data_IF_942936504692
#
_entry.id   IF_942936504692
#
_cell.length_a   1.000
_cell.length_b   1.000
_cell.length_c   1.000
_cell.angle_alpha   90.00
_cell.angle_beta   90.00
_cell.angle_gamma   90.00
#
_symmetry.space_group_name_H-M   'P 1'
#
loop_
_entity.id
_entity.type
_entity.pdbx_description
1 polymer ?
#
# COMPACT_ATOMS: atom_id res chain seq x y z
N UNK A 1 -7.03 11.57 -4.94
CA UNK A 1 -6.24 11.17 -4.11
C UNK A 1 -5.27 9.63 -4.53
N UNK A 2 -4.84 9.16 -3.61
CA UNK A 2 -3.93 8.13 -4.08
C UNK A 2 -4.05 7.23 -2.87
N UNK A 3 -4.44 6.02 -3.22
CA UNK A 3 -4.96 4.94 -2.32
C UNK A 3 -3.21 4.41 -1.38
N UNK A 4 -3.68 4.41 -0.55
CA UNK A 4 -2.47 3.66 0.59
C UNK A 4 -2.26 2.48 0.52
N UNK A 5 -1.24 1.60 1.78
CA UNK A 5 -1.67 0.43 1.91
C UNK A 5 -3.13 0.14 2.33
N UNK A 6 -3.80 -0.59 1.37
CA UNK A 6 -5.35 -0.90 1.70
C UNK A 6 -5.62 -2.06 0.82
N UNK A 7 -4.69 -2.79 0.83
CA UNK A 7 -5.27 -4.41 0.24
C UNK A 7 -5.92 -5.27 1.26
N UNK A 8 -6.11 -5.04 2.42
CA UNK A 8 -6.68 -5.79 3.70
C UNK A 8 -7.92 -4.85 4.14
N UNK A 9 -8.28 -3.75 3.79
CA UNK A 9 -9.02 -2.42 4.13
C UNK A 9 -10.22 -2.56 3.58
N UNK A 10 -11.18 -2.82 4.39
CA UNK A 10 -13.18 -3.04 3.65
C UNK A 10 -13.62 -1.15 4.42
N UNK A 11 -14.79 -0.75 3.75
CA UNK A 11 -15.04 0.72 4.24
C UNK A 11 -15.83 -0.11 5.63
N UNK A 12 -15.64 0.52 6.80
CA UNK A 12 -16.61 0.01 7.80
C UNK A 12 -18.00 -0.34 7.52
N UNK A 13 -18.78 0.86 6.79
CA UNK A 13 -20.02 0.37 6.66
C UNK A 13 -20.25 -1.31 6.07
N UNK A 14 -19.87 -2.50 5.38
CA UNK A 14 -19.49 -3.12 5.38
C UNK A 14 -19.98 -4.13 6.45
N UNK A 15 -19.01 -3.82 7.49
CA UNK A 15 -19.38 -4.69 8.92
C UNK A 15 -20.50 -4.31 9.75
N UNK A 16 -21.54 -3.16 9.24
CA UNK A 16 -22.75 -2.82 10.22
C UNK A 16 -23.40 -2.97 9.21
N UNK A 17 -25.03 -3.39 9.89
CA UNK A 17 -25.93 -3.70 9.32
C UNK A 17 -26.49 -2.77 8.32
N UNK A 18 -26.89 -3.58 7.49
CA UNK A 18 -27.36 -2.78 5.96
C UNK A 18 -27.97 -1.58 6.15
N UNK A 19 -27.32 0.01 5.87
CA UNK A 19 -27.86 0.97 5.80
C UNK A 19 -29.12 0.59 4.39
N UNK A 20 -30.30 0.52 4.51
CA UNK A 20 -30.89 0.31 3.55
C UNK A 20 -31.63 1.62 3.31
N UNK A 21 -31.23 2.26 2.03
CA UNK A 21 -31.30 3.04 1.24
C UNK A 21 -32.60 2.85 0.11
N UNK A 22 -33.56 4.10 0.29
CA UNK A 22 -35.10 3.72 -0.77
C UNK A 22 -33.92 4.07 -2.21
N UNK A 23 -34.78 3.45 -3.17
CA UNK A 23 -34.62 3.60 -4.87
C UNK A 23 -32.85 3.73 -5.21
N UNK A 24 -32.42 2.41 -4.49
CA UNK A 24 -31.00 2.16 -5.27
C UNK A 24 -29.78 2.99 -5.49
N UNK A 25 -30.33 3.87 -4.36
CA UNK A 25 -29.09 5.23 -4.12
C UNK A 25 -28.02 4.32 -3.09
N UNK A 26 -26.77 5.00 -3.58
CA UNK A 26 -25.65 4.37 -3.12
C UNK A 26 -24.92 5.13 -1.55
N UNK A 27 -25.15 4.88 -0.27
CA UNK A 27 -25.24 6.48 0.35
C UNK A 27 -23.50 6.78 0.79
N UNK A 28 -22.96 5.14 0.96
CA UNK A 28 -21.63 4.73 1.68
C UNK A 28 -20.47 5.94 0.70
N UNK A 29 -20.71 5.60 -0.82
CA UNK A 29 -19.46 6.23 -1.15
C UNK A 29 -19.83 7.75 -1.00
N UNK A 30 -21.12 7.91 -1.07
CA UNK A 30 -21.03 9.69 -0.64
C UNK A 30 -20.56 9.97 0.74
N UNK A 31 -21.16 9.27 1.70
CA UNK A 31 -20.66 9.50 3.04
C UNK A 31 -19.24 9.58 3.18
N UNK A 32 -18.52 8.57 2.78
CA UNK A 32 -17.02 8.21 2.89
C UNK A 32 -16.95 9.48 1.76
N UNK A 33 -16.60 10.02 1.17
CA UNK A 33 -16.35 11.49 0.22
C UNK A 33 -16.47 12.65 0.86
N UNK A 34 -17.71 12.80 1.53
CA UNK A 34 -18.01 13.36 2.21
C UNK A 34 -16.65 13.87 3.46
N UNK A 35 -16.82 12.93 4.46
CA UNK A 35 -15.92 13.09 5.62
C UNK A 35 -14.76 13.36 5.08
N UNK A 36 -14.14 12.54 3.51
CA UNK A 36 -12.78 12.74 3.54
C UNK A 36 -12.37 14.02 2.74
N UNK A 37 -13.40 14.91 2.25
CA UNK A 37 -13.47 15.75 1.66
C UNK A 37 -13.57 16.97 2.59
N UNK A 38 -14.54 16.63 3.92
CA UNK A 38 -14.62 17.56 5.03
C UNK A 38 -13.14 17.88 5.71
N UNK A 39 -12.60 16.79 6.08
CA UNK A 39 -10.76 16.70 6.84
C UNK A 39 -9.90 17.14 5.70
N UNK A 40 -10.18 16.93 4.56
CA UNK A 40 -9.37 17.96 3.47
C UNK A 40 -9.41 19.66 3.88
N UNK A 41 -10.48 19.40 3.91
CA UNK A 41 -11.11 21.47 3.98
C UNK A 41 -10.46 21.47 4.85
N UNK A 42 -10.45 20.94 6.42
CA UNK A 42 -9.91 21.32 7.80
C UNK A 42 -8.05 21.18 7.79
N UNK A 43 -7.92 20.07 7.14
CA UNK A 43 -6.90 20.07 6.96
C UNK A 43 -5.93 21.01 6.58
N UNK A 44 -6.30 21.55 5.07
CA UNK A 44 -5.96 22.83 4.18
C UNK A 44 -6.15 23.84 5.17
N UNK A 45 -7.10 24.39 5.78
CA UNK A 45 -7.39 25.64 6.45
C UNK A 45 -6.24 25.47 7.80
N UNK A 46 -5.60 24.63 8.10
CA UNK A 46 -5.32 24.84 9.68
C UNK A 46 -3.16 24.40 8.99
N UNK A 47 -2.96 24.66 7.80
CA UNK A 47 -1.74 25.09 7.26
C UNK A 47 -1.78 26.17 7.21
N UNK A 48 -0.25 26.72 7.69
CA UNK A 48 0.21 28.13 8.46
C UNK A 48 1.77 28.64 7.33
N UNK A 49 2.02 27.78 6.95
CA UNK A 49 3.56 27.86 5.77
C UNK A 49 3.39 26.97 4.73
N UNK A 50 4.40 27.13 4.29
CA UNK A 50 4.65 26.01 3.15
C UNK A 50 6.44 26.03 2.78
N UNK A 51 7.25 25.03 2.96
CA UNK A 51 8.44 25.19 2.72
C UNK A 51 8.74 24.89 1.21
N UNK A 52 8.77 25.49 0.04
CA UNK A 52 9.49 25.81 -0.71
C UNK A 52 10.94 25.08 -1.09
N UNK A 53 11.51 25.04 -0.45
CA UNK A 53 13.12 24.60 -0.09
C UNK A 53 13.69 23.25 0.31
N UNK A 54 13.80 21.98 -0.51
CA UNK A 54 14.24 21.22 -0.63
C UNK A 54 15.14 20.26 -1.15
N UNK A 55 15.33 19.20 -1.37
CA UNK A 55 16.34 18.41 -2.39
C UNK A 55 14.77 17.52 -2.65
N UNK A 56 14.64 17.10 -4.18
CA UNK A 56 13.84 16.14 -4.81
C UNK A 56 15.29 15.23 -5.20
N UNK A 57 14.68 13.68 -4.69
CA UNK A 57 15.22 12.98 -5.10
C UNK A 57 14.17 11.57 -5.27
N UNK A 58 14.83 10.58 -6.15
CA UNK A 58 14.04 9.59 -5.84
C UNK A 58 15.14 8.27 -6.96
N UNK A 59 14.81 7.32 -6.09
CA UNK A 59 15.43 5.82 -6.53
C UNK A 59 13.95 4.54 -6.92
N UNK A 60 14.33 3.81 -7.83
CA UNK A 60 13.68 2.91 -7.92
C UNK A 60 14.44 1.68 -8.36
N UNK A 61 13.40 0.56 -7.78
CA UNK A 61 13.83 -0.52 -7.79
C UNK A 61 13.04 -1.97 -8.41
N UNK A 62 13.45 -2.89 -8.71
CA UNK A 62 12.47 -3.61 -9.09
C UNK A 62 13.16 -5.56 -8.45
N UNK A 63 11.91 -6.10 -7.46
CA UNK A 63 12.27 -7.13 -6.98
C UNK A 63 11.86 -8.45 -8.24
N UNK A 64 12.74 -9.34 -8.04
CA UNK A 64 11.77 -10.87 -8.27
C UNK A 64 11.73 -11.28 -7.41
N UNK A 65 10.32 -11.43 -7.10
CA UNK A 65 9.60 -12.03 -5.86
C UNK A 65 9.37 -13.31 -5.97
N UNK A 66 9.55 -14.42 -4.50
CA UNK A 66 9.25 -15.48 -4.97
C UNK A 66 7.50 -15.95 -5.13
N UNK A 67 7.14 -16.91 -6.03
CA UNK A 67 5.62 -17.37 -6.31
C UNK A 67 5.53 -18.12 -5.09
N UNK A 68 3.95 -17.93 -4.90
CA UNK A 68 3.15 -18.96 -3.67
C UNK A 68 3.17 -19.72 -4.17
N UNK A 69 3.72 -20.98 -3.75
CA UNK A 69 3.56 -22.70 -3.82
C UNK A 69 2.16 -22.96 -4.45
N UNK A 70 2.18 -23.28 -5.76
CA UNK A 70 0.87 -23.78 -6.66
C UNK A 70 0.09 -25.08 -5.57
N UNK A 71 -1.43 -24.35 -5.81
CA UNK A 71 -2.49 -25.57 -5.69
C UNK A 71 -2.27 -26.67 -6.23
N UNK A 72 -1.80 -28.27 -6.08
CA UNK A 72 -2.18 -28.85 -6.77
C UNK A 72 -3.26 -29.62 -7.77
N UNK A 73 -4.59 -29.28 -6.92
CA UNK A 73 -5.20 -29.20 -7.45
C UNK A 73 -5.93 -27.47 -8.45
N UNK A 74 -5.13 -27.02 -8.26
CA UNK A 74 -5.55 -25.63 -9.51
C UNK A 74 -4.82 -25.36 -10.92
N UNK A 75 -4.13 -27.05 -10.90
CA UNK A 75 -3.46 -27.54 -12.70
C UNK A 75 -2.37 -26.48 -12.76
N UNK A 76 -1.59 -25.76 -11.34
CA UNK A 76 -0.10 -24.86 -11.90
C UNK A 76 0.83 -25.57 -11.85
N UNK A 77 1.49 -26.12 -12.45
CA UNK A 77 2.76 -27.12 -11.86
C UNK A 77 3.36 -26.28 -11.49
N UNK A 78 4.07 -25.12 -11.90
CA UNK A 78 5.25 -24.42 -11.41
C UNK A 78 5.14 -22.65 -11.46
N UNK A 79 4.76 -22.03 -10.36
CA UNK A 79 4.57 -20.62 -10.18
C UNK A 79 5.45 -19.95 -10.68
N UNK A 80 6.20 -19.08 -11.57
CA UNK A 80 7.14 -18.17 -11.52
C UNK A 80 7.21 -17.38 -11.01
N UNK A 81 8.54 -16.81 -10.35
CA UNK A 81 8.69 -15.54 -9.50
C UNK A 81 8.58 -14.06 -9.79
N UNK A 82 8.01 -13.31 -9.43
CA UNK A 82 7.46 -12.09 -10.21
C UNK A 82 7.80 -10.78 -10.08
N UNK A 83 8.19 -9.72 -10.78
CA UNK A 83 8.97 -8.41 -10.71
C UNK A 83 7.56 -7.72 -9.67
N UNK A 84 7.84 -6.83 -8.71
CA UNK A 84 7.40 -6.34 -7.96
C UNK A 84 8.12 -5.06 -7.87
N UNK A 85 7.68 -3.89 -7.91
CA UNK A 85 8.27 -2.50 -8.66
C UNK A 85 8.04 -1.30 -7.31
N UNK A 86 9.07 -1.29 -6.86
CA UNK A 86 9.54 -0.18 -5.65
C UNK A 86 9.86 1.45 -6.47
N UNK A 87 9.40 2.09 -5.78
CA UNK A 87 9.31 3.65 -6.27
C UNK A 87 9.91 4.12 -4.46
N UNK A 88 11.13 4.92 -4.43
CA UNK A 88 10.79 5.57 -2.81
C UNK A 88 11.30 7.24 -3.91
N UNK A 89 11.14 8.03 -2.89
CA UNK A 89 11.17 9.58 -3.41
C UNK A 89 11.17 10.51 -2.29
N UNK A 90 12.22 11.65 -1.92
CA UNK A 90 12.08 12.12 -1.55
C UNK A 90 11.97 14.02 -1.87
N UNK A 91 11.51 14.56 -1.26
CA UNK A 91 10.97 16.22 -1.26
C UNK A 91 11.07 16.82 -0.08
N UNK A 92 12.17 17.34 0.06
CA UNK A 92 12.70 17.82 1.06
C UNK A 92 13.06 17.14 2.42
N UNK A 93 11.69 17.11 3.69
CA UNK A 93 11.74 16.08 4.58
C UNK A 93 10.59 14.89 4.28
N UNK A 94 9.79 15.04 3.60
CA UNK A 94 8.85 13.67 3.70
C UNK A 94 9.29 13.01 2.27
N UNK A 95 9.63 11.54 2.91
CA UNK A 95 9.15 10.77 1.62
C UNK A 95 8.02 9.95 1.43
N UNK A 96 8.38 9.79 0.16
CA UNK A 96 7.15 9.14 -0.50
C UNK A 96 7.62 7.61 -1.22
N UNK A 97 6.63 6.40 -1.15
CA UNK A 97 7.28 5.24 -1.49
C UNK A 97 5.88 4.53 -2.52
N UNK A 98 6.11 4.38 -3.31
CA UNK A 98 5.33 3.70 -4.10
C UNK A 98 5.76 2.68 -4.39
N UNK A 99 4.19 1.31 -4.06
CA UNK A 99 4.52 0.10 -4.55
C UNK A 99 4.12 -0.68 -5.26
N UNK A 100 4.43 -1.15 -6.19
CA UNK A 100 3.68 -1.61 -7.34
C UNK A 100 2.68 -2.65 -7.54
N UNK A 101 2.19 -3.16 -6.39
CA UNK A 101 0.75 -4.28 -6.19
C UNK A 101 -0.20 -3.49 -5.39
N UNK A 102 -1.25 -4.14 -5.08
CA UNK A 102 -2.48 -4.20 -3.03
C UNK A 102 -1.71 -5.14 -2.57
N UNK A 103 -1.35 -3.66 -1.59
CA UNK A 103 -0.51 -4.19 -0.80
C UNK A 103 -0.95 -4.22 0.76
N UNK A 104 -1.24 -5.16 2.02
CA UNK A 104 -1.92 -5.32 3.23
C UNK A 104 -1.21 -4.18 3.65
N UNK A 105 -2.34 -3.01 4.97
CA UNK A 105 -1.92 -2.59 5.91
C UNK A 105 -1.04 -2.33 6.66
N UNK A 106 -0.69 -3.88 7.56
CA UNK A 106 0.23 -4.25 8.37
C UNK A 106 1.87 -3.57 7.23
N UNK A 107 2.24 -3.65 6.47
CA UNK A 107 3.09 -3.69 5.45
C UNK A 107 3.55 -2.45 5.23
N UNK A 108 2.24 -1.77 5.05
CA UNK A 108 2.74 -0.31 4.65
C UNK A 108 2.73 0.53 6.10
N UNK A 109 2.65 0.51 7.42
CA UNK A 109 2.46 0.87 8.81
C UNK A 109 3.89 0.11 8.89
N UNK A 110 4.52 -1.26 8.82
CA UNK A 110 6.01 -1.32 9.01
C UNK A 110 6.97 -0.23 8.34
N UNK A 111 6.68 -0.52 6.82
CA UNK A 111 7.67 0.61 6.56
C UNK A 111 7.29 2.12 6.73
N UNK A 112 6.35 2.61 6.99
CA UNK A 112 6.40 4.16 8.01
C UNK A 112 7.18 4.20 9.21
N UNK A 113 6.69 2.62 9.89
CA UNK A 113 7.51 3.12 11.33
C UNK A 113 9.59 2.81 11.14
N UNK A 114 9.43 2.41 10.01
CA UNK A 114 10.92 1.86 10.10
C UNK A 114 11.37 3.16 9.20
N UNK A 115 11.03 3.64 8.77
CA UNK A 115 11.38 4.81 7.77
C UNK A 115 12.34 6.23 8.67
N UNK A 116 13.33 5.84 8.08
CA UNK A 116 14.67 7.56 8.46
C UNK A 116 13.77 9.34 8.73
N UNK A 117 12.85 8.60 7.79
CA UNK A 117 11.98 10.08 7.66
C UNK A 117 10.90 10.13 8.41
N UNK A 118 10.84 11.81 8.97
CA UNK A 118 9.72 12.17 9.72
C UNK A 118 8.18 11.86 9.60
N UNK A 119 8.07 11.58 8.13
CA UNK A 119 6.59 12.01 7.30
C UNK A 119 6.89 11.16 6.00
N UNK A 120 6.16 9.83 6.01
CA UNK A 120 6.61 8.74 5.19
C UNK A 120 4.83 8.24 4.34
N UNK A 121 5.21 8.74 3.21
CA UNK A 121 3.45 8.44 2.29
C UNK A 121 3.57 7.35 1.54
N UNK A 122 3.12 5.93 1.81
CA UNK A 122 3.25 5.05 1.47
C UNK A 122 1.94 5.26 0.10
N UNK A 123 2.12 4.71 -0.92
CA UNK A 123 1.22 4.71 -2.16
C UNK A 123 0.79 3.34 -2.90
N UNK A 124 -0.21 2.88 -2.99
CA UNK A 124 -0.08 1.31 -3.79
C UNK A 124 -0.29 1.60 -4.86
N UNK A 125 -0.23 0.82 -5.99
CA UNK A 125 -1.05 0.80 -7.45
C UNK A 125 0.19 1.31 -8.02
N UNK A 126 0.95 1.90 -7.52
CA UNK A 126 2.11 2.53 -8.20
C UNK A 126 3.45 2.34 -9.34
N UNK A 127 3.63 2.58 -10.20
CA UNK A 127 4.29 1.68 -11.47
C UNK A 127 4.02 -0.32 -11.29
N UNK A 128 2.95 -0.21 -11.21
CA UNK A 128 2.73 -1.90 -11.50
C UNK A 128 1.57 -2.05 -11.12
N UNK A 129 0.67 -3.77 -11.69
CA UNK A 129 -0.17 -4.15 -10.73
C UNK A 129 0.03 -5.56 -10.88
N UNK A 130 1.01 -5.59 -9.65
CA UNK A 130 1.65 -7.32 -9.68
C UNK A 130 0.31 -8.27 -8.61
N UNK A 131 -0.51 -7.50 -7.94
CA UNK A 131 -1.61 -8.32 -7.34
C UNK A 131 -1.35 -8.35 -6.10
N UNK A 132 -2.02 -8.76 -5.03
CA UNK A 132 -2.07 -8.45 -3.61
C UNK A 132 -1.23 -8.96 -2.76
N UNK A 133 -0.02 -8.35 -2.44
CA UNK A 133 1.03 -8.47 -1.53
C UNK A 133 0.44 -8.46 -0.20
N UNK A 134 0.33 -9.17 0.42
CA UNK A 134 -0.26 -10.22 2.04
C UNK A 134 0.77 -9.94 2.80
N UNK A 135 0.61 -9.68 4.32
CA UNK A 135 1.19 -10.30 5.39
C UNK A 135 1.15 -11.62 5.61
N UNK A 136 2.36 -12.07 6.10
CA UNK A 136 2.55 -13.92 6.54
C UNK A 136 1.82 -14.21 7.07
N UNK A 137 1.12 -13.83 8.32
CA UNK A 137 0.35 -13.48 9.45
C UNK A 137 -1.00 -14.34 8.70
N UNK A 138 -1.60 -13.08 7.68
CA UNK A 138 -2.51 -13.88 6.94
C UNK A 138 -2.81 -14.86 6.22
N UNK A 139 -1.68 -15.99 5.47
CA UNK A 139 -1.90 -16.68 5.14
C UNK A 139 -2.33 -17.88 5.89
N UNK A 140 -2.09 -17.91 7.56
CA UNK A 140 -2.98 -19.03 8.06
C UNK A 140 -4.38 -18.50 8.25
N UNK A 141 -4.95 -17.67 7.92
CA UNK A 141 -6.10 -17.11 8.14
C UNK A 141 -6.77 -17.43 6.83
N UNK A 142 -6.15 -17.26 5.54
CA UNK A 142 -6.97 -17.73 4.52
C UNK A 142 -7.71 -16.30 3.84
N UNK A 143 -8.50 -16.45 2.97
CA UNK A 143 -9.68 -15.21 2.59
C UNK A 143 -8.97 -15.03 1.49
N UNK A 144 -9.73 -14.26 0.53
CA UNK A 144 -9.56 -14.30 -0.83
C UNK A 144 -8.15 -13.37 -1.03
N UNK A 145 -7.66 -12.38 -0.87
CA UNK A 145 -6.52 -12.04 -0.42
C UNK A 145 -5.39 -12.97 -0.52
N UNK A 146 -5.51 -13.74 0.38
CA UNK A 146 -4.73 -14.88 0.24
C UNK A 146 -4.78 -15.99 -0.87
N UNK A 147 -5.87 -16.03 -1.60
CA UNK A 147 -6.34 -17.06 -2.18
C UNK A 147 -6.00 -16.53 -3.73
N UNK A 148 -6.16 -15.35 -3.87
CA UNK A 148 -5.25 -14.72 -5.15
C UNK A 148 -3.96 -13.94 -5.14
N UNK A 149 -3.75 -13.90 -4.35
CA UNK A 149 -1.85 -13.40 -4.24
C UNK A 149 -1.14 -14.73 -5.07
N UNK A 150 -0.37 -13.91 -5.29
CA UNK A 150 1.07 -14.67 -6.65
C UNK A 150 2.03 -15.08 -6.00
N UNK A 151 1.92 -14.22 -5.10
CA UNK A 151 3.48 -13.96 -3.90
C UNK A 151 3.76 -15.29 -2.60
N UNK A 152 4.74 -15.94 -1.91
CA UNK A 152 4.80 -16.84 -1.31
C UNK A 152 4.74 -15.70 -0.24
N UNK A 153 4.39 -16.34 1.31
CA UNK A 153 4.58 -15.43 2.38
C UNK A 153 6.17 -14.38 2.66
N UNK A 154 7.03 -14.90 2.28
CA UNK A 154 8.50 -14.40 2.49
C UNK A 154 8.72 -13.05 1.92
N UNK A 155 7.69 -12.80 0.54
CA UNK A 155 7.84 -11.89 -0.03
C UNK A 155 7.58 -10.51 0.29
N UNK A 156 6.41 -9.85 1.00
CA UNK A 156 6.47 -9.32 1.85
C UNK A 156 7.48 -8.36 2.70
N UNK A 157 8.66 -9.23 3.75
CA UNK A 157 9.77 -9.26 4.05
C UNK A 157 10.59 -8.71 3.26
N UNK A 158 10.40 -8.98 1.61
CA UNK A 158 11.46 -8.99 0.84
C UNK A 158 11.51 -7.40 0.58
N UNK A 159 10.12 -6.98 0.48
CA UNK A 159 9.85 -5.52 -0.04
C UNK A 159 9.36 -4.27 1.16
N UNK A 160 9.38 -4.59 2.22
CA UNK A 160 9.83 -4.15 3.28
C UNK A 160 11.43 -3.61 3.37
N UNK A 161 12.24 -4.84 3.26
CA UNK A 161 13.85 -4.22 3.29
C UNK A 161 14.34 -3.68 2.10
N UNK A 162 13.77 -4.23 1.06
CA UNK A 162 14.43 -3.34 -0.07
C UNK A 162 13.94 -1.21 0.10
N UNK A 163 12.73 -1.86 0.33
CA UNK A 163 11.75 -0.29 0.94
C UNK A 163 12.74 0.64 1.79
N UNK A 164 13.11 -0.07 2.88
CA UNK A 164 14.25 0.44 3.81
C UNK A 164 15.57 1.06 3.64
N UNK A 165 16.11 0.25 2.40
CA UNK A 165 17.30 -0.10 2.06
C UNK A 165 16.92 1.30 1.29
N UNK A 166 16.41 1.69 -0.16
CA UNK A 166 15.88 2.94 -0.58
C UNK A 166 15.86 4.29 -0.14
N UNK A 167 15.05 4.21 1.39
CA UNK A 167 15.20 5.37 2.23
C UNK A 167 16.04 5.54 2.96
N UNK A 168 16.91 4.54 2.78
CA UNK A 168 18.09 4.96 3.76
C UNK A 168 18.74 5.30 3.24
N UNK A 169 19.31 4.78 1.50
CA UNK A 169 20.36 6.10 0.75
C UNK A 169 19.47 7.46 0.75
N UNK A 170 18.10 7.14 0.66
CA UNK A 170 17.50 9.04 -0.02
C UNK A 170 17.51 9.67 1.30
N UNK A 171 17.89 9.10 2.32
CA UNK A 171 18.30 10.09 4.00
C UNK A 171 20.05 10.52 3.69
N UNK A 172 20.72 9.88 3.00
CA UNK A 172 22.15 10.10 2.98
C UNK A 172 22.33 11.00 1.99
N UNK A 173 21.99 11.16 0.71
CA UNK A 173 21.79 11.97 -0.36
C UNK A 173 21.32 13.62 0.22
#
# INVERSE_FOLDING_TARGET
PFAGASGDIDPYFRVLPEIKTADNWIAEPVLLGTFLGEEVVHTSAAIRGFNSAGPVRSLMSTLTLPAKASDPKAGNANPKPLDFKITAARVGEVAIVGLGGEVFNGIGRTIKKSSPFAHTIVITHCNGAAGYLVCPEAYAEGGYEVRTTRFSPEAAGMVIKETQSLLARLKEE
#
